data_IF_801002393677
#
_entry.id   IF_801002393677
#
_cell.length_a   1.000
_cell.length_b   1.000
_cell.length_c   1.000
_cell.angle_alpha   90.00
_cell.angle_beta   90.00
_cell.angle_gamma   90.00
#
_symmetry.space_group_name_H-M   'P 1'
#
loop_
_entity.id
_entity.type
_entity.pdbx_description
1 polymer ?
#
# COMPACT_ATOMS: atom_id res chain seq x y z
N UNK A 1 -23.62 15.11 23.87
CA UNK A 1 -22.29 14.40 24.32
C UNK A 1 -21.25 14.86 23.22
N UNK A 2 -20.09 15.90 23.59
CA UNK A 2 -18.52 16.09 23.42
C UNK A 2 -18.19 15.23 23.55
N UNK A 3 -17.81 14.47 22.34
CA UNK A 3 -16.56 13.51 22.48
C UNK A 3 -14.87 14.11 23.31
N UNK A 4 -14.92 14.15 24.01
CA UNK A 4 -13.49 14.09 24.25
C UNK A 4 -12.37 14.42 23.39
N UNK A 5 -11.85 15.07 22.89
CA UNK A 5 -10.67 14.83 21.60
C UNK A 5 -9.88 14.37 22.50
N UNK A 6 -9.62 12.89 22.79
CA UNK A 6 -8.29 12.25 22.70
C UNK A 6 -7.86 12.08 21.48
N UNK A 7 -6.29 12.56 21.02
CA UNK A 7 -5.19 12.40 20.14
C UNK A 7 -5.36 11.93 19.41
N UNK A 8 -6.41 11.13 18.62
CA UNK A 8 -6.34 9.90 17.98
C UNK A 8 -5.82 10.80 16.45
N UNK A 9 -4.53 10.01 16.61
CA UNK A 9 -3.97 9.77 14.95
C UNK A 9 -4.75 10.10 14.03
N UNK A 10 -4.45 10.52 13.11
CA UNK A 10 -5.30 10.81 11.25
C UNK A 10 -5.36 9.20 10.90
N UNK A 11 -4.46 8.04 10.59
CA UNK A 11 -4.40 6.83 10.52
C UNK A 11 -5.65 6.37 11.25
N UNK A 12 -5.11 6.43 12.44
CA UNK A 12 -6.10 5.44 13.57
C UNK A 12 -7.27 6.10 13.32
N UNK A 13 -7.90 7.11 12.89
CA UNK A 13 -9.33 7.73 12.77
C UNK A 13 -9.88 6.93 11.79
N UNK A 14 -8.73 6.90 10.44
CA UNK A 14 -9.55 6.22 9.57
C UNK A 14 -9.36 4.73 9.57
N UNK A 15 -8.68 3.98 10.03
CA UNK A 15 -8.97 2.32 10.51
C UNK A 15 -10.43 2.28 11.51
N UNK A 16 -10.52 3.47 12.35
CA UNK A 16 -11.85 3.46 13.01
C UNK A 16 -13.13 3.73 11.44
N UNK A 17 -12.72 4.17 10.66
CA UNK A 17 -14.27 4.57 9.34
C UNK A 17 -14.32 3.81 9.20
N UNK A 18 -12.96 2.82 8.34
CA UNK A 18 -12.98 1.66 7.82
C UNK A 18 -13.71 0.45 8.48
N UNK A 19 -13.49 0.48 9.98
CA UNK A 19 -13.87 -0.35 11.01
C UNK A 19 -15.62 -0.40 11.11
N UNK A 20 -15.75 0.17 11.25
CA UNK A 20 -17.10 0.37 10.99
C UNK A 20 -18.00 0.47 10.01
N UNK A 21 -17.22 0.26 8.51
CA UNK A 21 -17.99 -0.01 7.53
C UNK A 21 -17.66 -1.48 7.31
N UNK A 22 -16.96 -2.20 7.71
CA UNK A 22 -16.21 -3.97 7.44
C UNK A 22 -16.59 -4.37 6.55
N UNK A 23 -18.28 -4.59 7.60
CA UNK A 23 -19.38 -5.99 6.60
C UNK A 23 -19.52 -5.16 5.05
N UNK A 24 -19.69 -3.94 5.08
CA UNK A 24 -19.72 -3.72 3.50
C UNK A 24 -18.53 -3.96 2.88
N UNK A 25 -17.40 -3.33 3.41
CA UNK A 25 -15.90 -3.72 2.27
C UNK A 25 -15.84 -5.32 1.83
N UNK A 26 -16.21 -5.83 3.33
CA UNK A 26 -15.78 -7.41 2.67
C UNK A 26 -16.66 -8.07 1.29
N UNK A 27 -18.27 -7.13 0.79
CA UNK A 27 -18.77 -7.55 0.32
C UNK A 27 -18.22 -6.84 -1.07
N UNK A 28 -17.54 -5.94 -0.86
CA UNK A 28 -17.07 -5.38 -2.23
C UNK A 28 -15.54 -6.17 -3.03
N UNK A 29 -14.97 -6.08 -2.28
CA UNK A 29 -13.40 -6.04 -2.18
C UNK A 29 -12.70 -6.39 -0.87
N UNK A 30 -11.69 -7.34 -0.97
CA UNK A 30 -10.69 -7.54 -0.03
C UNK A 30 -9.87 -6.76 0.27
N UNK A 31 -9.62 -6.11 -0.83
CA UNK A 31 -8.47 -4.69 -1.58
C UNK A 31 -9.07 -3.19 -1.16
N UNK A 32 -7.81 -2.82 -0.48
CA UNK A 32 -7.57 -1.33 0.03
C UNK A 32 -6.79 -0.92 -0.75
N UNK A 33 -7.49 0.18 -1.43
CA UNK A 33 -6.28 1.41 -2.80
C UNK A 33 -6.38 2.28 -1.87
N UNK A 34 -4.97 2.63 -1.54
CA UNK A 34 -4.22 3.94 -0.77
C UNK A 34 -3.16 4.58 -1.38
N UNK A 35 -3.05 5.87 -0.98
CA UNK A 35 -1.67 6.77 -1.83
C UNK A 35 -0.49 6.22 -0.81
N UNK A 36 0.31 6.62 -0.99
CA UNK A 36 2.01 6.27 -0.47
C UNK A 36 2.12 7.14 1.35
N UNK A 37 0.57 7.51 1.52
CA UNK A 37 0.53 8.43 2.60
C UNK A 37 0.55 7.41 3.94
N UNK A 38 -0.51 6.08 3.03
CA UNK A 38 -0.97 5.36 4.11
C UNK A 38 -0.19 4.23 4.00
N UNK A 39 1.29 4.08 3.45
CA UNK A 39 2.21 2.85 3.43
C UNK A 39 3.19 2.90 4.75
N UNK A 40 2.28 3.03 6.28
CA UNK A 40 2.60 3.17 7.39
C UNK A 40 2.23 1.19 8.04
N UNK A 41 2.73 0.71 9.02
CA UNK A 41 2.39 -0.32 9.79
C UNK A 41 1.74 -0.57 10.64
N UNK A 42 1.04 0.83 11.06
CA UNK A 42 -0.51 0.62 12.03
C UNK A 42 -1.70 0.54 10.68
N UNK A 43 -1.46 1.19 9.66
CA UNK A 43 -2.67 1.20 9.01
C UNK A 43 -2.51 0.02 8.30
N UNK A 44 -1.21 -0.68 7.88
CA UNK A 44 -1.42 -2.17 6.79
C UNK A 44 -1.85 -2.99 7.87
N UNK A 45 -1.70 -3.20 9.49
CA UNK A 45 -1.81 -3.71 10.48
C UNK A 45 -2.68 -3.78 10.78
N UNK A 46 -3.49 -2.57 10.90
CA UNK A 46 -5.48 -2.52 11.11
C UNK A 46 -6.30 -2.84 9.62
N UNK A 47 -5.55 -2.67 8.94
CA UNK A 47 -6.18 -3.59 7.72
C UNK A 47 -6.84 -5.07 7.58
N UNK A 48 -5.34 -5.12 8.27
CA UNK A 48 -5.12 -7.30 7.91
C UNK A 48 -5.99 -7.27 9.15
N UNK A 49 -6.12 -7.21 10.23
CA UNK A 49 -6.77 -7.49 11.52
C UNK A 49 -8.32 -7.66 11.29
N UNK A 50 -9.23 -6.54 10.31
CA UNK A 50 -10.00 -6.35 9.77
C UNK A 50 -9.75 -7.62 8.00
N UNK A 51 -9.11 -8.23 8.42
CA UNK A 51 -9.14 -9.48 6.70
C UNK A 51 -9.24 -8.61 5.62
N UNK A 52 -8.46 -7.00 5.71
CA UNK A 52 -8.29 -6.44 4.23
C UNK A 52 -6.87 -6.43 4.19
N UNK A 53 -6.34 -6.27 2.69
CA UNK A 53 -4.90 -6.47 2.36
C UNK A 53 -5.20 -4.55 1.26
N UNK A 54 -3.81 -4.21 1.93
CA UNK A 54 -3.20 -2.79 1.28
C UNK A 54 -2.61 -3.28 0.08
N UNK A 55 -3.28 -2.04 -0.84
CA UNK A 55 -2.56 -1.97 -2.41
C UNK A 55 -2.33 -0.29 -2.62
N UNK A 56 -0.59 -0.27 -2.14
CA UNK A 56 -0.35 1.22 -2.00
C UNK A 56 1.22 0.91 -2.67
N UNK A 57 2.00 2.43 -2.80
CA UNK A 57 3.10 3.06 -3.31
C UNK A 57 3.83 3.42 -1.98
N UNK A 58 5.27 2.48 -2.29
CA UNK A 58 5.97 2.77 -1.55
C UNK A 58 7.13 4.09 -1.60
N UNK A 59 7.38 4.85 -0.65
CA UNK A 59 8.56 6.24 -1.18
C UNK A 59 10.11 5.55 -1.79
N UNK A 60 10.80 6.33 -2.07
CA UNK A 60 11.36 6.00 -3.24
C UNK A 60 12.77 5.79 -2.14
N UNK A 61 12.64 6.13 -0.95
CA UNK A 61 14.07 5.40 0.71
C UNK A 61 13.71 4.35 1.18
N UNK A 62 12.12 3.13 0.22
CA UNK A 62 11.99 2.03 1.27
C UNK A 62 13.15 0.94 1.27
N UNK A 63 13.27 0.38 2.43
CA UNK A 63 14.20 -0.35 2.63
C UNK A 63 13.12 -1.96 2.35
N UNK A 64 13.31 -2.44 1.58
CA UNK A 64 13.16 -3.55 0.75
C UNK A 64 14.25 -4.57 1.29
N UNK A 65 14.05 -5.57 1.62
CA UNK A 65 14.60 -6.73 1.40
C UNK A 65 14.26 -8.57 0.88
N UNK A 66 15.27 -9.07 0.30
CA UNK A 66 15.00 -10.26 -0.39
C UNK A 66 14.12 -11.59 0.57
N UNK A 67 13.40 -12.34 0.55
CA UNK A 67 13.13 -13.34 1.12
C UNK A 67 14.07 -14.31 1.96
N UNK A 68 14.20 -15.33 2.74
CA UNK A 68 14.87 -16.26 3.27
C UNK A 68 14.62 -17.31 2.49
N UNK A 69 15.78 -17.85 1.31
CA UNK A 69 15.79 -19.27 0.89
C UNK A 69 15.95 -20.43 2.03
N UNK A 70 16.14 -19.98 3.14
CA UNK A 70 16.67 -20.81 3.48
C UNK A 70 15.72 -21.45 5.28
N UNK A 71 15.62 -23.23 4.97
CA UNK A 71 14.52 -23.65 6.25
C UNK A 71 14.35 -23.34 7.50
N UNK A 72 13.65 -23.28 8.23
CA UNK A 72 14.09 -23.00 9.77
C UNK A 72 14.99 -24.16 9.83
N UNK A 73 16.39 -23.82 10.42
CA UNK A 73 17.39 -24.92 11.02
C UNK A 73 16.90 -25.38 12.47
N UNK A 74 15.88 -25.50 13.11
CA UNK A 74 14.97 -25.63 14.16
C UNK A 74 16.31 -25.21 15.25
N UNK A 75 17.61 -24.62 15.36
CA UNK A 75 18.72 -24.43 16.13
C UNK A 75 17.75 -23.01 17.11
N UNK A 76 18.50 -22.95 18.14
CA UNK A 76 18.24 -21.90 19.42
C UNK A 76 18.28 -20.78 18.70
N UNK A 77 16.82 -19.59 18.37
CA UNK A 77 17.14 -18.05 18.28
C UNK A 77 16.11 -18.13 17.07
N UNK A 78 16.20 -16.64 16.93
CA UNK A 78 14.53 -16.31 15.87
C UNK A 78 15.47 -16.93 14.39
N UNK A 79 14.07 -17.35 13.86
CA UNK A 79 14.45 -17.70 12.45
C UNK A 79 15.02 -16.71 11.40
N UNK A 80 15.52 -16.68 10.44
CA UNK A 80 15.57 -15.47 9.24
C UNK A 80 14.78 -15.24 8.64
N UNK A 81 14.46 -14.16 8.68
CA UNK A 81 13.22 -13.98 7.69
C UNK A 81 13.25 -13.37 6.46
N UNK A 82 14.48 -12.78 6.23
CA UNK A 82 15.01 -12.07 5.22
C UNK A 82 16.56 -11.91 4.94
N UNK A 83 17.29 -12.17 3.96
CA UNK A 83 18.17 -11.91 3.39
C UNK A 83 18.56 -10.92 2.23
N UNK A 84 19.66 -9.97 2.45
CA UNK A 84 20.08 -9.12 1.94
C UNK A 84 19.11 -7.86 1.08
N UNK A 85 19.83 -7.22 1.38
CA UNK A 85 18.89 -5.68 0.84
C UNK A 85 18.85 -5.62 -0.28
N UNK A 86 17.36 -5.34 -1.22
CA UNK A 86 17.11 -5.04 -2.32
C UNK A 86 17.49 -3.80 -3.45
N UNK A 87 18.28 -3.70 -3.85
CA UNK A 87 19.04 -2.82 -4.36
C UNK A 87 17.71 -2.04 -5.92
N UNK A 88 17.34 -1.24 -5.81
CA UNK A 88 16.36 -0.47 -6.71
C UNK A 88 16.97 -0.52 -8.09
N UNK A 89 18.31 0.08 -8.39
CA UNK A 89 19.37 0.28 -9.37
C UNK A 89 19.42 -0.68 -9.77
N UNK A 90 20.56 -2.01 -8.71
CA UNK A 90 21.14 -2.88 -9.64
C UNK A 90 19.93 -3.91 -9.32
N UNK A 91 18.82 -4.46 -9.43
CA UNK A 91 17.63 -5.69 -8.96
C UNK A 91 17.96 -6.43 -9.97
N UNK A 92 18.28 -7.48 -8.10
CA UNK A 92 18.78 -8.63 -8.82
C UNK A 92 17.28 -9.65 -9.60
N UNK A 93 17.06 -9.36 -11.02
CA UNK A 93 16.35 -9.80 -11.91
C UNK A 93 16.41 -11.55 -12.23
N UNK A 94 17.10 -12.08 -11.58
CA UNK A 94 16.84 -13.97 -11.37
C UNK A 94 16.50 -14.29 -10.54
N UNK A 95 16.11 -13.19 -9.74
CA UNK A 95 14.97 -13.24 -8.22
C UNK A 95 13.33 -12.49 -8.71
N UNK A 96 13.00 -12.13 -9.94
CA UNK A 96 12.14 -11.43 -10.07
C UNK A 96 11.40 -11.66 -11.41
N UNK A 97 10.00 -11.46 -11.42
CA UNK A 97 9.53 -12.41 -12.19
C UNK A 97 9.38 -10.66 -13.35
N UNK A 98 9.43 -11.08 -14.46
CA UNK A 98 9.68 -10.16 -15.57
C UNK A 98 8.23 -10.05 -16.02
N UNK A 99 7.04 -8.77 -16.30
CA UNK A 99 5.86 -8.86 -16.59
C UNK A 99 6.38 -7.57 -17.78
N UNK A 100 5.77 -8.02 -19.17
CA UNK A 100 5.20 -7.19 -20.10
C UNK A 100 4.42 -6.44 -19.93
N UNK A 101 5.23 -5.29 -20.37
CA UNK A 101 3.72 -3.43 -20.74
C UNK A 101 4.65 -2.88 -21.60
N UNK A 102 3.87 -2.04 -21.86
CA UNK A 102 3.95 -0.91 -22.97
C UNK A 102 4.92 0.31 -22.70
N UNK A 103 5.23 0.30 -21.53
CA UNK A 103 5.56 1.54 -21.48
C UNK A 103 6.67 1.95 -20.05
N UNK A 104 7.31 0.48 -20.53
CA UNK A 104 8.36 0.38 -19.58
C UNK A 104 8.92 -1.35 -19.41
N UNK A 105 9.85 -1.35 -18.11
CA UNK A 105 9.75 -3.25 -17.42
C UNK A 105 9.13 -2.94 -16.20
N UNK A 106 8.26 -3.99 -16.11
CA UNK A 106 8.01 -4.45 -15.05
C UNK A 106 8.05 -5.50 -14.07
N UNK A 107 9.24 -5.59 -12.88
CA UNK A 107 9.23 -6.79 -11.85
C UNK A 107 8.41 -6.62 -11.13
N UNK A 108 8.61 -8.08 -10.60
CA UNK A 108 7.79 -8.52 -9.69
C UNK A 108 8.32 -9.80 -8.53
N UNK A 109 8.23 -9.53 -7.59
CA UNK A 109 8.69 -10.17 -6.26
C UNK A 109 8.13 -10.20 -4.84
N UNK A 110 8.00 -11.36 -4.03
CA UNK A 110 7.53 -11.26 -2.89
C UNK A 110 8.97 -10.29 -2.08
N UNK A 111 8.87 -9.66 -1.13
CA UNK A 111 10.07 -8.87 -0.22
C UNK A 111 9.23 -8.65 0.90
N UNK A 112 10.46 -8.49 2.07
CA UNK A 112 10.19 -8.18 3.17
C UNK A 112 10.00 -6.31 3.64
N UNK A 113 9.36 -5.81 3.97
CA UNK A 113 9.24 -4.27 4.08
C UNK A 113 9.67 -3.72 5.49
N UNK A 114 10.88 -3.52 5.68
CA UNK A 114 11.24 -3.29 6.84
C UNK A 114 10.02 -2.21 7.67
N UNK A 115 9.34 -1.18 6.74
CA UNK A 115 8.64 0.08 7.43
C UNK A 115 6.96 -1.11 7.73
N UNK A 116 6.97 -1.22 6.90
CA UNK A 116 5.35 -2.83 7.21
C UNK A 116 5.75 -3.67 8.25
N UNK A 117 7.16 -4.07 8.44
CA UNK A 117 7.26 -5.49 9.13
C UNK A 117 6.56 -6.71 8.51
N UNK A 118 6.21 -6.73 7.59
CA UNK A 118 6.17 -7.92 6.72
C UNK A 118 6.07 -7.92 5.45
N UNK A 119 6.18 -9.19 4.99
CA UNK A 119 6.08 -10.05 3.40
C UNK A 119 4.76 -9.23 2.43
N UNK A 120 5.29 -8.57 1.43
CA UNK A 120 4.40 -8.37 0.39
C UNK A 120 5.39 -8.53 -0.69
N UNK A 121 3.60 -7.96 -1.83
CA UNK A 121 3.91 -8.52 -3.07
C UNK A 121 4.67 -7.43 -3.76
N UNK A 122 5.97 -6.97 -4.18
CA UNK A 122 6.44 -5.87 -4.89
C UNK A 122 6.31 -6.10 -6.09
N UNK A 123 5.55 -4.62 -6.83
CA UNK A 123 6.07 -4.33 -8.25
C UNK A 123 6.42 -3.07 -8.63
N UNK A 124 7.63 -3.81 -9.31
CA UNK A 124 8.91 -2.53 -9.42
C UNK A 124 8.67 -1.97 -10.88
N UNK A 125 8.44 -1.01 -11.19
CA UNK A 125 8.38 -0.21 -12.65
C UNK A 125 9.17 0.86 -13.10
N UNK A 126 10.11 0.20 -14.11
CA UNK A 126 10.87 1.11 -14.62
C UNK A 126 10.85 1.82 -15.55
N UNK A 127 10.56 2.82 -16.31
CA UNK A 127 9.85 3.89 -16.83
C UNK A 127 10.97 3.87 -18.32
N UNK A 128 10.68 4.00 -19.04
CA UNK A 128 11.37 4.55 -20.46
C UNK A 128 12.02 5.59 -20.37
N UNK A 129 11.57 6.48 -19.73
CA UNK A 129 12.54 8.00 -19.76
C UNK A 129 13.55 7.95 -18.48
N UNK A 130 14.14 7.33 -17.89
CA UNK A 130 15.56 7.06 -17.20
C UNK A 130 14.78 7.21 -15.86
N UNK A 131 13.95 7.85 -14.83
CA UNK A 131 13.30 8.50 -14.14
C UNK A 131 13.27 7.32 -13.06
N UNK A 132 13.63 7.58 -11.82
CA UNK A 132 13.92 6.21 -10.45
C UNK A 132 12.44 5.41 -10.90
N UNK A 133 12.93 4.31 -10.41
CA UNK A 133 11.79 3.11 -10.64
C UNK A 133 10.54 3.35 -9.32
N UNK A 134 9.36 3.16 -9.94
CA UNK A 134 8.41 3.35 -8.95
C UNK A 134 7.96 2.24 -8.36
N UNK A 135 7.60 2.22 -7.16
CA UNK A 135 7.58 1.01 -5.86
C UNK A 135 6.25 0.32 -5.66
N UNK A 136 5.53 -0.37 -6.28
CA UNK A 136 3.86 -0.34 -5.96
C UNK A 136 3.92 -1.71 -4.82
N UNK A 137 3.24 -2.23 -4.20
CA UNK A 137 2.99 -3.18 -3.47
C UNK A 137 1.74 -3.29 -3.07
N UNK A 138 1.43 -4.74 -2.39
CA UNK A 138 0.35 -4.98 -1.96
C UNK A 138 0.96 -6.24 -0.70
N UNK A 139 -0.15 -5.88 0.28
CA UNK A 139 0.36 -6.70 1.78
C UNK A 139 -0.13 -8.02 1.53
N UNK A 140 -1.07 -8.73 0.21
CA UNK A 140 -1.44 -10.11 -0.34
C UNK A 140 -0.01 -10.22 -1.24
N UNK A 141 0.98 -11.43 -0.44
CA UNK A 141 2.39 -11.75 -1.35
C UNK A 141 1.70 -12.34 -1.74
N UNK A 142 0.44 -12.78 -1.99
CA UNK A 142 0.30 -14.33 -3.20
C UNK A 142 -0.58 -13.39 -4.25
N UNK A 143 -0.91 -12.08 -4.38
CA UNK A 143 -1.57 -11.09 -5.54
C UNK A 143 -0.56 -11.07 -6.69
N UNK A 144 -0.75 -10.98 -7.75
CA UNK A 144 -0.01 -11.16 -8.92
C UNK A 144 0.84 -9.91 -9.12
N UNK A 145 1.45 -9.54 -9.76
CA UNK A 145 2.37 -7.87 -9.68
C UNK A 145 1.70 -7.27 -10.82
N UNK A 146 1.02 -7.49 -11.70
CA UNK A 146 0.19 -6.82 -12.75
C UNK A 146 -1.11 -6.51 -11.78
N UNK A 147 -1.81 -7.63 -11.05
CA UNK A 147 -3.21 -7.10 -10.72
C UNK A 147 -2.62 -5.82 -9.79
N UNK A 148 -1.40 -5.81 -8.49
CA UNK A 148 -0.53 -4.80 -7.79
C UNK A 148 -0.96 -3.57 -8.67
N UNK A 149 -0.73 -3.32 -9.64
CA UNK A 149 -0.51 -2.20 -10.96
C UNK A 149 -2.27 -1.91 -11.40
N UNK A 150 -2.17 -3.08 -11.79
CA UNK A 150 -4.11 -2.52 -12.07
C UNK A 150 -4.76 -1.87 -11.31
N UNK A 151 -4.87 -2.42 -9.79
CA UNK A 151 -5.38 -2.28 -8.89
C UNK A 151 -4.98 -1.05 -8.42
N UNK A 152 -3.44 -0.49 -8.42
CA UNK A 152 -3.31 1.32 -7.81
C UNK A 152 -3.61 1.92 -8.59
N UNK A 153 -3.53 1.55 -10.03
CA UNK A 153 -4.47 2.95 -11.39
C UNK A 153 -5.85 3.38 -10.42
N UNK A 154 -6.56 2.10 -9.89
CA UNK A 154 -7.71 2.53 -10.09
C UNK A 154 -7.68 3.47 -9.27
N UNK A 155 -7.13 3.87 -7.78
CA UNK A 155 -7.04 4.82 -6.88
C UNK A 155 -7.45 6.43 -7.79
N UNK A 156 -6.73 6.67 -8.99
CA UNK A 156 -7.05 7.71 -9.87
C UNK A 156 -8.14 7.94 -9.47
N UNK A 157 -9.32 7.37 -9.90
CA UNK A 157 -10.85 7.49 -9.58
C UNK A 157 -11.17 7.96 -8.91
N UNK A 158 -10.53 8.18 -7.36
CA UNK A 158 -11.09 9.04 -6.16
C UNK A 158 -11.15 10.85 -6.50
N UNK A 159 -10.29 11.43 -7.72
CA UNK A 159 -9.97 12.56 -8.03
C UNK A 159 -10.91 12.86 -8.86
N UNK A 160 -11.50 12.19 -9.84
CA UNK A 160 -12.68 12.30 -10.66
C UNK A 160 -13.91 12.28 -9.12
N UNK A 161 -14.16 11.42 -8.39
CA UNK A 161 -15.22 11.33 -7.52
C UNK A 161 -15.18 13.17 -6.64
N UNK A 162 -13.97 13.18 -6.56
CA UNK A 162 -13.89 14.81 -5.63
C UNK A 162 -14.16 15.73 -6.46
N UNK A 163 -13.62 15.54 -8.07
CA UNK A 163 -14.21 16.72 -8.94
C UNK A 163 -15.44 17.10 -9.15
N UNK A 164 -16.37 16.03 -9.22
CA UNK A 164 -17.58 16.10 -9.52
C UNK A 164 -18.22 16.05 -8.23
N UNK A 165 -17.89 15.71 -7.05
CA UNK A 165 -18.89 16.52 -5.79
C UNK A 165 -18.88 17.67 -5.34
N UNK A 166 -17.33 18.73 -5.92
CA UNK A 166 -16.85 19.74 -5.70
C UNK A 166 -18.27 20.59 -6.82
N UNK A 167 -18.09 20.19 -8.17
CA UNK A 167 -18.71 20.32 -9.22
C UNK A 167 -20.67 20.09 -9.41
N UNK A 168 -20.74 18.57 -8.60
CA UNK A 168 -22.52 18.85 -8.99
C UNK A 168 -23.08 18.98 -7.43
N UNK A 169 -22.05 18.79 -6.31
CA UNK A 169 -22.88 18.86 -4.88
C UNK A 169 -22.97 19.77 -4.13
N UNK A 170 -22.21 20.98 -4.59
CA UNK A 170 -21.94 22.13 -4.15
C UNK A 170 -20.98 22.29 -2.29
N UNK A 171 -20.30 21.32 -2.49
CA UNK A 171 -18.96 20.68 -1.59
C UNK A 171 -17.96 21.94 -1.13
N UNK A 172 -18.20 22.76 -2.56
CA UNK A 172 -17.03 24.46 -2.24
C UNK A 172 -18.04 25.38 -1.58
N UNK A 173 -19.25 25.42 -2.07
CA UNK A 173 -20.05 26.21 -1.50
C UNK A 173 -20.06 26.96 -0.33
N UNK A 174 -19.79 25.85 0.64
CA UNK A 174 -20.21 26.66 2.31
C UNK A 174 -18.63 27.22 2.26
N UNK A 175 -19.06 28.31 2.49
CA UNK A 175 -18.30 29.07 3.60
C UNK A 175 -17.88 29.27 4.76
N UNK A 176 -19.10 28.44 5.67
CA UNK A 176 -18.33 28.67 7.34
C UNK A 176 -17.44 28.37 7.31
N UNK A 177 -16.57 29.75 7.98
CA UNK A 177 -15.11 29.55 8.22
C UNK A 177 -14.99 28.93 9.94
N UNK A 178 -16.59 29.47 10.41
CA UNK A 178 -16.27 29.62 11.88
C UNK A 178 -17.08 28.82 12.42
N UNK A 179 -17.21 27.82 13.16
CA UNK A 179 -17.46 26.80 13.94
C UNK A 179 -18.83 27.38 15.22
N UNK A 180 -18.48 28.77 15.68
CA UNK A 180 -19.19 29.45 16.61
C UNK A 180 -20.09 30.51 15.61
N UNK A 181 -20.49 30.41 14.33
CA UNK A 181 -21.73 30.69 13.81
C UNK A 181 -22.69 29.92 13.09
#
# INVERSE_FOLDING_TARGET
QTLESNDIGLIDWYLLVLKSMEEKLHKISPYVVADAYFSKSNFATGLKDMGLHLISRFRDDAVLFYPTLEKPTGKRGRPKLYEGKIDMANLDKSRAEKIDIDNGELYTLVAYSKSLKQMVRLAIWYSKDGKKPKLFFSTNPDMSGKDVIEYYRTRFQIEFCFRDAKSFTGLIQSQARDVSK
#
